data_IF_626463756572
#
_entry.id   IF_626463756572
#
_cell.length_a   1.000
_cell.length_b   1.000
_cell.length_c   1.000
_cell.angle_alpha   90.00
_cell.angle_beta   90.00
_cell.angle_gamma   90.00
#
_symmetry.space_group_name_H-M   'P 1'
#
loop_
_entity.id
_entity.type
_entity.pdbx_description
1 polymer ?
#
# COMPACT_ATOMS: atom_id res chain seq x y z
N UNK A 1 25.72 2.53 2.42
CA UNK A 1 25.00 2.05 3.40
C UNK A 1 23.62 2.49 3.82
N UNK A 2 22.57 1.85 3.78
CA UNK A 2 21.32 2.48 4.31
C UNK A 2 21.40 3.09 5.17
N UNK A 3 20.52 4.30 4.71
CA UNK A 3 20.28 5.50 5.59
C UNK A 3 19.29 3.93 7.13
N UNK A 4 20.43 4.71 8.65
CA UNK A 4 19.67 4.45 9.62
C UNK A 4 17.89 4.66 9.61
N UNK A 5 16.86 3.63 9.97
CA UNK A 5 15.61 3.86 9.80
C UNK A 5 15.19 4.57 11.04
N UNK A 6 14.69 5.50 10.61
CA UNK A 6 14.47 6.71 12.08
C UNK A 6 13.47 5.98 12.71
N UNK A 7 13.47 5.92 13.88
CA UNK A 7 12.12 5.36 14.66
C UNK A 7 11.15 6.89 15.10
N UNK A 8 10.37 7.34 14.26
CA UNK A 8 9.78 8.34 14.57
C UNK A 8 8.07 8.41 14.76
N UNK A 9 7.73 6.89 15.08
CA UNK A 9 6.56 6.02 15.94
C UNK A 9 5.80 6.51 14.23
N UNK A 10 6.26 6.27 12.98
CA UNK A 10 5.41 5.71 12.29
C UNK A 10 5.39 4.66 11.26
N UNK A 11 4.50 3.66 10.87
CA UNK A 11 4.52 2.72 10.21
C UNK A 11 4.86 2.59 8.50
N UNK A 12 5.88 1.86 8.22
CA UNK A 12 6.23 1.91 6.65
C UNK A 12 5.93 0.68 6.18
N UNK A 13 4.80 0.82 4.76
CA UNK A 13 4.04 -0.57 4.20
C UNK A 13 4.53 0.10 2.53
N UNK A 14 4.42 -0.94 2.15
CA UNK A 14 4.39 -1.19 0.69
C UNK A 14 3.15 -1.45 0.07
N UNK A 15 2.53 -0.58 -1.51
CA UNK A 15 1.74 -0.74 -1.80
C UNK A 15 0.86 -0.58 -3.33
N UNK A 16 1.92 -1.19 -3.69
CA UNK A 16 2.07 -1.26 -6.03
C UNK A 16 -0.01 -1.65 -6.00
N UNK A 17 -0.25 -0.66 -6.59
CA UNK A 17 0.11 0.08 -8.09
C UNK A 17 0.55 -0.70 -9.17
N UNK A 18 -0.44 -0.96 -10.23
CA UNK A 18 -0.15 -1.70 -11.26
C UNK A 18 -1.27 -0.90 -12.43
N UNK A 19 -1.24 0.53 -12.88
CA UNK A 19 -1.94 1.00 -13.36
C UNK A 19 -1.50 1.22 -14.77
N UNK A 20 -2.51 1.25 -15.91
CA UNK A 20 -2.03 1.06 -17.04
C UNK A 20 -2.42 2.88 -17.48
N UNK A 21 -1.50 3.68 -18.49
CA UNK A 21 -1.68 5.12 -18.59
C UNK A 21 -2.87 4.81 -19.14
N UNK A 22 -3.48 6.37 -19.23
CA UNK A 22 -4.62 6.06 -20.02
C UNK A 22 -6.27 5.73 -19.41
N UNK A 23 -5.89 4.61 -18.28
CA UNK A 23 -6.93 4.25 -17.62
C UNK A 23 -6.59 3.86 -16.37
N UNK A 24 -5.54 4.51 -16.04
CA UNK A 24 -5.60 4.11 -14.58
C UNK A 24 -6.39 4.35 -13.43
N UNK A 25 -7.52 5.42 -13.95
CA UNK A 25 -9.07 5.81 -12.86
C UNK A 25 -9.90 4.68 -12.67
N UNK A 26 -9.99 3.69 -13.63
CA UNK A 26 -10.87 2.27 -13.97
C UNK A 26 -10.11 1.48 -13.07
N UNK A 27 -8.85 1.11 -13.61
CA UNK A 27 -8.20 0.38 -12.82
C UNK A 27 -7.51 0.57 -11.22
N UNK A 28 -7.66 1.76 -10.73
CA UNK A 28 -8.17 2.06 -9.41
C UNK A 28 -9.02 1.49 -8.90
N UNK A 29 -10.28 1.84 -9.39
CA UNK A 29 -11.83 1.62 -8.53
C UNK A 29 -11.92 -0.02 -8.92
N UNK A 30 -11.45 -0.50 -9.93
CA UNK A 30 -11.51 -2.09 -10.23
C UNK A 30 -10.44 -2.85 -10.08
N UNK A 31 -9.71 -2.87 -9.29
CA UNK A 31 -8.62 -3.86 -9.75
C UNK A 31 -8.32 -4.94 -9.67
N UNK A 32 -8.02 -6.18 -10.08
CA UNK A 32 -7.70 -7.93 -10.08
C UNK A 32 -7.17 -8.19 -8.87
N UNK A 33 -6.17 -7.33 -8.24
CA UNK A 33 -5.61 -7.93 -6.79
C UNK A 33 -5.49 -6.26 -6.82
N UNK A 34 -5.26 -6.58 -4.93
CA UNK A 34 -4.12 -5.25 -4.23
C UNK A 34 -2.91 -6.34 -3.68
N UNK A 35 -1.98 -5.62 -3.55
CA UNK A 35 -0.91 -5.88 -2.78
C UNK A 35 -0.43 -5.43 -1.76
N UNK A 36 -0.72 -5.37 -0.61
CA UNK A 36 0.31 -4.77 0.47
C UNK A 36 1.28 -5.75 1.21
N UNK A 37 2.46 -5.47 1.60
CA UNK A 37 3.41 -5.92 2.15
C UNK A 37 4.34 -4.88 3.82
N UNK A 38 4.07 -5.31 4.54
CA UNK A 38 4.89 -4.33 5.80
C UNK A 38 5.25 -5.80 6.62
N UNK A 39 6.17 -5.17 8.00
CA UNK A 39 6.17 -6.16 8.59
C UNK A 39 5.29 -5.52 10.23
N UNK A 40 4.26 -4.67 9.79
CA UNK A 40 3.08 -4.63 11.36
C UNK A 40 1.74 -4.97 10.95
N UNK A 41 1.16 -5.86 11.63
CA UNK A 41 0.20 -6.59 11.48
C UNK A 41 -1.45 -5.38 11.55
N UNK A 42 -0.91 -4.26 12.44
CA UNK A 42 -1.99 -3.27 12.57
C UNK A 42 -2.10 -2.06 11.10
N UNK A 43 -0.75 -2.27 10.84
CA UNK A 43 -0.79 -1.08 9.41
C UNK A 43 -1.73 -2.10 8.07
N UNK A 44 -1.48 -3.01 8.13
CA UNK A 44 -2.03 -3.96 6.83
C UNK A 44 -3.34 -4.00 7.12
N UNK A 45 -4.40 -3.89 8.66
CA UNK A 45 -4.97 -4.05 8.60
C UNK A 45 -5.74 -2.64 8.00
N UNK A 46 -5.01 -1.73 8.43
CA UNK A 46 -5.89 -0.17 8.23
C UNK A 46 -5.75 0.00 6.97
N UNK A 47 -4.47 -0.23 6.33
CA UNK A 47 -4.34 -0.38 4.71
C UNK A 47 -5.63 -1.48 3.87
N UNK A 48 -6.14 -2.75 4.63
CA UNK A 48 -7.42 -3.73 3.68
C UNK A 48 -8.21 -2.93 4.26
N UNK A 49 -8.72 -2.36 5.61
CA UNK A 49 -9.79 -1.78 5.57
C UNK A 49 -10.32 -0.32 5.12
N UNK A 50 -9.53 0.37 4.48
CA UNK A 50 -9.41 1.40 3.40
C UNK A 50 -9.46 1.19 2.16
N UNK A 51 -9.54 -0.36 1.88
CA UNK A 51 -9.91 -0.55 0.45
C UNK A 51 -11.08 -1.79 0.27
N UNK A 52 -11.87 -1.73 1.22
CA UNK A 52 -13.08 -2.33 1.71
C UNK A 52 -14.00 -1.69 1.52
N UNK A 53 -13.84 -0.36 1.25
CA UNK A 53 -14.95 0.44 1.26
C UNK A 53 -15.39 0.89 0.02
#
# INVERSE_FOLDING_TARGET
>A
AASPRRDDGFEVISNPEFFKEGCAVSDCLRPDRIIVGGASPRALDIQRGGWQR
#
